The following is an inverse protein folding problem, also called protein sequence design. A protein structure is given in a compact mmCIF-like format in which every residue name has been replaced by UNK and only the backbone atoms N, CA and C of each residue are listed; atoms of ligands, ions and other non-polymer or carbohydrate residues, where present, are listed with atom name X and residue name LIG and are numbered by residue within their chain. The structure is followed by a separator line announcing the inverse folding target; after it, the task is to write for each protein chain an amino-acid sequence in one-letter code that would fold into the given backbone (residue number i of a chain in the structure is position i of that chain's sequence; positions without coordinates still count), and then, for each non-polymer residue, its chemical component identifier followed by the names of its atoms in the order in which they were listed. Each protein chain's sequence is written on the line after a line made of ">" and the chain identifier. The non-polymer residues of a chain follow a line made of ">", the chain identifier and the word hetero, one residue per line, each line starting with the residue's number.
data_IF_883590916592
#
_entry.id   IF_883590916592
#
_cell.length_a   1.000
_cell.length_b   1.000
_cell.length_c   1.000
_cell.angle_alpha   90.00
_cell.angle_beta   90.00
_cell.angle_gamma   90.00
#
_symmetry.space_group_name_H-M   'P 1'
#
loop_
_entity.id
_entity.type
_entity.pdbx_description
1 polymer ?
#
# COMPACT_ATOMS: atom_id res chain seq x y z
N UNK A 1 8.49 -0.53 -11.02
CA UNK A 1 7.44 -1.19 -10.34
C UNK A 1 6.70 -2.53 -11.07
N UNK A 2 5.58 -2.13 -12.02
CA UNK A 2 4.62 -2.59 -12.61
C UNK A 2 5.43 -4.07 -13.34
N UNK A 3 6.42 -4.09 -14.03
CA UNK A 3 7.65 -4.69 -14.39
C UNK A 3 7.67 -5.71 -12.85
N UNK A 4 8.12 -5.10 -11.88
CA UNK A 4 8.42 -5.94 -10.71
C UNK A 4 7.84 -7.08 -10.38
N UNK A 5 6.29 -6.52 -10.27
CA UNK A 5 4.85 -6.88 -9.82
C UNK A 5 4.88 -8.17 -10.86
N UNK A 6 4.73 -7.93 -11.73
CA UNK A 6 4.53 -9.30 -12.85
C UNK A 6 5.79 -9.95 -12.59
N UNK A 7 7.24 -9.81 -13.05
CA UNK A 7 8.18 -10.79 -12.44
C UNK A 7 8.01 -11.41 -11.19
N UNK A 8 7.35 -10.64 -9.98
CA UNK A 8 7.04 -11.56 -8.99
C UNK A 8 6.43 -12.66 -9.49
N UNK A 9 5.08 -12.28 -9.67
CA UNK A 9 3.68 -12.72 -9.54
C UNK A 9 2.90 -12.72 -9.03
N UNK A 10 1.69 -13.55 -9.49
CA UNK A 10 0.86 -13.64 -8.01
C UNK A 10 1.35 -14.01 -6.60
N UNK A 11 0.77 -13.50 -5.56
CA UNK A 11 0.81 -14.09 -4.28
C UNK A 11 0.07 -15.48 -4.48
N UNK A 12 0.95 -16.86 -4.36
CA UNK A 12 0.07 -17.84 -3.48
C UNK A 12 -0.80 -18.38 -2.41
N UNK A 13 -1.89 -18.27 -2.61
CA UNK A 13 -2.61 -18.92 -1.46
C UNK A 13 -3.05 -20.33 -1.53
N UNK A 14 -2.95 -21.40 -0.13
CA UNK A 14 -3.35 -22.25 -0.13
C UNK A 14 -4.82 -22.75 0.19
N UNK A 15 -5.21 -23.77 0.04
CA UNK A 15 -6.53 -24.33 0.03
C UNK A 15 -7.14 -24.19 1.34
N UNK A 16 -6.57 -24.29 2.06
CA UNK A 16 -6.99 -24.05 3.78
C UNK A 16 -6.57 -22.19 4.07
N UNK A 17 -5.93 -21.30 3.56
CA UNK A 17 -5.90 -20.13 3.73
C UNK A 17 -7.23 -19.26 2.70
N UNK A 18 -7.71 -20.24 1.71
CA UNK A 18 -8.71 -19.65 0.72
C UNK A 18 -10.05 -19.94 2.02
N UNK A 19 -10.07 -21.00 2.28
CA UNK A 19 -11.17 -21.58 2.89
C UNK A 19 -11.70 -20.38 4.32
N UNK A 20 -10.19 -19.92 4.92
CA UNK A 20 -10.20 -19.21 5.87
C UNK A 20 -10.84 -17.87 5.60
N UNK A 21 -10.21 -17.55 4.72
CA UNK A 21 -11.35 -16.08 3.90
C UNK A 21 -12.41 -15.53 3.38
N UNK A 22 -12.67 -17.16 2.72
CA UNK A 22 -14.01 -17.40 2.79
C UNK A 22 -14.90 -18.02 3.86
N UNK A 23 -14.30 -17.72 5.36
CA UNK A 23 -14.96 -18.12 6.33
C UNK A 23 -15.04 -16.92 7.00
N UNK A 24 -14.29 -16.07 7.08
CA UNK A 24 -14.10 -14.63 7.61
C UNK A 24 -15.13 -14.04 6.63
N UNK A 25 -15.49 -13.86 5.06
CA UNK A 25 -16.13 -13.07 4.33
C UNK A 25 -18.13 -13.71 5.00
N UNK A 26 -17.37 -15.01 5.41
CA UNK A 26 -19.27 -15.47 5.51
C UNK A 26 -19.94 -14.81 6.95
N UNK A 27 -18.72 -15.02 7.80
CA UNK A 27 -18.96 -14.43 9.28
C UNK A 27 -19.40 -12.84 9.37
N UNK A 28 -18.94 -12.36 7.77
CA UNK A 28 -19.17 -10.36 8.19
C UNK A 28 -20.40 -10.36 7.28
N UNK A 29 -21.34 -11.11 6.43
CA UNK A 29 -22.17 -11.38 5.39
C UNK A 29 -21.92 -10.70 4.41
N UNK A 30 -20.60 -10.94 3.45
CA UNK A 30 -20.39 -10.52 2.36
C UNK A 30 -19.83 -12.10 1.43
N UNK A 31 -20.20 -11.66 -0.05
CA UNK A 31 -19.93 -12.96 -0.58
C UNK A 31 -18.44 -13.72 -0.22
N UNK A 32 -18.31 -15.19 -0.32
CA UNK A 32 -17.12 -15.86 0.31
C UNK A 32 -15.83 -15.67 -1.49
N UNK A 33 -15.53 -14.60 -1.37
CA UNK A 33 -14.45 -14.83 -2.96
C UNK A 33 -13.01 -15.26 -2.49
N UNK A 34 -13.20 -15.29 -1.15
CA UNK A 34 -11.49 -15.75 -0.85
C UNK A 34 -10.53 -14.61 -0.95
N UNK A 35 -9.49 -14.86 -1.39
CA UNK A 35 -7.96 -13.91 -1.45
C UNK A 35 -8.17 -13.88 -2.55
N UNK A 36 -7.54 -12.52 -3.00
CA UNK A 36 -7.04 -12.11 -4.39
C UNK A 36 -5.76 -11.76 -4.86
N UNK A 37 -4.68 -12.83 -5.44
CA UNK A 37 -3.34 -12.75 -5.26
C UNK A 37 -2.90 -12.31 -6.39
N UNK A 38 -4.25 -11.90 -7.33
CA UNK A 38 -3.61 -11.50 -8.94
C UNK A 38 -2.65 -9.75 -8.81
N UNK A 39 -1.67 -9.48 -9.99
CA UNK A 39 -1.37 -8.68 -10.15
C UNK A 39 -2.09 -7.89 -11.00
N UNK A 40 -2.43 -6.89 -10.02
CA UNK A 40 -3.03 -6.02 -11.50
C UNK A 40 -2.54 -4.44 -12.06
N UNK A 41 -3.12 -4.57 -13.18
CA UNK A 41 -2.44 -3.26 -13.97
C UNK A 41 -2.55 -1.83 -12.69
N UNK A 42 -1.12 -1.20 -12.87
CA UNK A 42 -1.55 0.11 -12.06
C UNK A 42 -1.82 1.32 -12.85
N UNK A 43 -3.02 1.58 -12.07
CA UNK A 43 -4.09 2.53 -12.41
C UNK A 43 -3.56 4.16 -13.03
N UNK A 44 -4.17 4.89 -13.76
CA UNK A 44 -3.71 6.38 -13.91
C UNK A 44 -4.25 7.16 -12.77
N UNK A 45 -3.81 8.28 -12.55
CA UNK A 45 -4.15 8.83 -11.65
C UNK A 45 -5.18 9.60 -11.81
N UNK A 46 -6.53 9.42 -10.75
CA UNK A 46 -8.07 9.73 -10.67
C UNK A 46 -8.11 11.16 -10.02
N UNK A 47 -8.76 12.18 -10.69
CA UNK A 47 -9.03 13.25 -10.06
C UNK A 47 -9.32 13.23 -8.54
N UNK A 48 -10.46 12.10 -8.18
CA UNK A 48 -10.54 12.29 -6.98
C UNK A 48 -9.98 11.08 -6.12
N UNK A 49 -8.67 10.34 -5.96
CA UNK A 49 -8.73 9.07 -5.67
C UNK A 49 -9.48 9.19 -4.30
N UNK A 50 -9.59 7.50 -3.56
CA UNK A 50 -9.78 7.08 -2.44
C UNK A 50 -8.73 7.68 -1.54
N UNK A 51 -9.52 8.48 -0.44
CA UNK A 51 -8.46 9.14 0.96
C UNK A 51 -8.00 7.99 1.52
N UNK A 52 -7.29 8.27 2.70
CA UNK A 52 -6.72 7.77 4.01
C UNK A 52 -5.74 8.95 4.35
N UNK A 53 -5.95 8.37 5.87
CA UNK A 53 -5.30 9.36 6.87
C UNK A 53 -4.02 8.35 7.45
N UNK A 54 -2.82 9.03 6.40
CA UNK A 54 -1.48 8.86 6.98
C UNK A 54 -0.98 9.83 7.14
N UNK A 55 0.57 10.31 7.92
CA UNK A 55 1.49 10.86 7.87
C UNK A 55 2.61 10.89 6.26
N UNK A 56 2.41 9.71 5.40
CA UNK A 56 2.87 9.45 4.47
C UNK A 56 2.58 10.94 2.99
N UNK A 57 1.09 11.60 4.27
CA UNK A 57 1.09 12.43 3.29
C UNK A 57 1.57 13.78 2.95
N UNK A 58 1.96 14.01 4.13
CA UNK A 58 3.18 14.72 4.40
C UNK A 58 4.11 14.56 3.70
N UNK A 59 4.62 13.82 3.86
CA UNK A 59 6.15 13.05 3.23
C UNK A 59 5.86 13.14 1.88
N UNK A 60 4.93 13.25 1.38
CA UNK A 60 4.60 13.29 -0.03
C UNK A 60 4.23 14.36 -0.94
N UNK A 61 4.20 15.58 -0.09
CA UNK A 61 4.69 17.06 -0.75
C UNK A 61 5.84 17.47 -0.62
N UNK A 62 6.82 16.45 0.09
CA UNK A 62 8.34 17.21 0.14
C UNK A 62 9.20 16.18 -0.70
N UNK A 63 8.59 14.98 -0.97
CA UNK A 63 9.83 14.54 -2.08
C UNK A 63 8.95 13.00 -2.57
N UNK A 64 8.97 12.81 -4.04
CA UNK A 64 8.33 11.90 -4.67
C UNK A 64 7.98 10.62 -3.94
N UNK A 65 6.88 9.99 -3.89
CA UNK A 65 6.85 8.87 -2.73
C UNK A 65 5.94 7.82 -3.91
N UNK A 66 6.22 6.78 -3.58
CA UNK A 66 5.70 5.35 -3.99
C UNK A 66 4.50 4.78 -2.67
N UNK A 67 3.58 4.21 -3.00
CA UNK A 67 3.02 3.36 -1.98
C UNK A 67 2.22 2.35 -2.97
N UNK A 68 2.29 1.26 -1.60
CA UNK A 68 1.78 -0.19 -2.37
C UNK A 68 1.05 -0.92 -1.66
N UNK A 69 -0.42 -1.41 -2.13
CA UNK A 69 -0.72 -2.33 -1.66
C UNK A 69 -1.25 -3.38 -1.92
N UNK A 70 -1.02 -4.52 -0.72
CA UNK A 70 -0.96 -5.93 -1.51
C UNK A 70 -1.81 -6.76 -0.56
N UNK A 71 -2.15 -8.22 -1.32
CA UNK A 71 -3.26 -8.88 -0.12
C UNK A 71 -2.98 -9.41 1.01
N UNK A 72 -3.26 -8.92 2.15
CA UNK A 72 -3.00 -9.44 3.32
C UNK A 72 -4.25 -9.81 4.22
N UNK A 73 -5.56 -9.37 3.88
CA UNK A 73 -6.46 -9.87 3.89
C UNK A 73 -7.55 -10.70 3.14
N UNK A 74 -8.92 -11.05 3.54
CA UNK A 74 -9.77 -11.28 2.59
C UNK A 74 -10.29 -10.76 1.80
N UNK A 75 -10.68 -10.54 0.57
CA UNK A 75 -11.27 -9.74 -0.27
C UNK A 75 -12.55 -8.77 0.29
N UNK A 76 -12.58 -7.67 -0.25
CA UNK A 76 -13.85 -6.86 0.38
C UNK A 76 -14.36 -7.13 1.47
N UNK A 77 -13.24 -7.72 2.48
CA UNK A 77 -13.25 -7.14 3.96
C UNK A 77 -13.16 -5.54 4.56
N UNK A 78 -13.89 -4.80 5.48
CA UNK A 78 -13.65 -3.98 5.74
C UNK A 78 -12.11 -3.66 6.55
N UNK A 79 -11.35 -2.61 6.62
CA UNK A 79 -10.32 -2.41 6.96
C UNK A 79 -10.87 -1.39 8.34
N UNK A 80 -9.91 -1.69 9.10
CA UNK A 80 -10.08 -1.46 10.90
C UNK A 80 -10.93 -2.59 12.02
N UNK A 81 -10.87 -3.50 11.21
CA UNK A 81 -11.43 -4.82 11.78
C UNK A 81 -10.98 -5.68 12.07
N UNK A 82 -11.46 -6.48 13.27
CA UNK A 82 -11.22 -8.26 13.03
C UNK A 82 -10.54 -8.53 12.14
N UNK A 83 -11.33 -8.94 10.70
CA UNK A 83 -10.61 -9.59 9.73
C UNK A 83 -9.78 -9.54 9.66
N UNK A 84 -9.17 -7.86 9.47
CA UNK A 84 -7.82 -7.63 9.42
C UNK A 84 -6.38 -8.15 10.12
N UNK A 85 -7.16 -8.72 11.33
CA UNK A 85 -6.23 -8.67 12.56
C UNK A 85 -6.51 -10.36 12.58
N UNK A 86 -7.27 -11.24 12.14
CA UNK A 86 -6.95 -12.34 11.90
C UNK A 86 -6.79 -13.14 10.98
N UNK A 87 -6.69 -12.31 9.56
CA UNK A 87 -5.59 -12.38 8.51
C UNK A 87 -3.60 -12.09 8.58
N UNK A 88 -4.15 -11.30 9.32
CA UNK A 88 -2.34 -10.59 9.56
C UNK A 88 -1.71 -11.26 10.46
N UNK A 89 -2.46 -11.98 11.55
CA UNK A 89 -1.21 -13.22 12.52
C UNK A 89 -1.03 -14.31 11.82
N UNK A 90 -1.50 -14.76 10.65
CA UNK A 90 -0.84 -15.65 9.88
C UNK A 90 -0.49 -15.79 8.55
N UNK A 91 -0.09 -16.74 8.11
CA UNK A 91 0.19 -16.73 6.75
C UNK A 91 0.32 -16.29 5.61
N UNK A 92 -0.89 -15.51 5.63
CA UNK A 92 -1.71 -14.60 4.41
C UNK A 92 -0.95 -13.38 4.59
N UNK A 93 -1.04 -12.79 6.47
CA UNK A 93 -0.52 -11.35 6.43
C UNK A 93 1.45 -11.34 6.27
N UNK A 94 1.91 -12.84 6.33
CA UNK A 94 3.23 -12.54 6.33
C UNK A 94 3.36 -12.71 4.62
N UNK A 95 2.76 -13.77 3.63
CA UNK A 95 2.84 -13.70 2.36
C UNK A 95 2.97 -12.42 1.68
N UNK A 96 2.11 -11.80 2.08
CA UNK A 96 1.75 -10.04 1.89
C UNK A 96 2.60 -9.66 1.95
N UNK A 97 2.80 -9.41 3.13
CA UNK A 97 4.67 -8.59 3.40
C UNK A 97 6.01 -9.09 2.86
N UNK A 98 6.26 -10.15 2.46
CA UNK A 98 7.54 -10.66 1.89
C UNK A 98 7.08 -10.09 -0.06
N UNK A 99 5.42 -10.19 0.09
CA UNK A 99 5.54 -9.60 -1.33
C UNK A 99 5.62 -8.59 -1.71
N UNK A 100 5.91 -7.73 -0.53
CA UNK A 100 5.53 -6.23 -0.87
C UNK A 100 6.79 -5.62 -0.68
N UNK A 101 7.93 -6.51 0.56
CA UNK A 101 9.03 -5.87 0.52
C UNK A 101 9.71 -6.16 -0.60
N UNK A 102 9.46 -7.46 -1.82
CA UNK A 102 10.13 -7.88 -2.20
C UNK A 102 10.09 -6.73 -3.71
N UNK A 103 8.63 -6.68 -3.48
CA UNK A 103 8.25 -5.28 -4.83
C UNK A 103 8.78 -4.10 -4.46
N UNK A 104 8.99 -3.19 -3.65
CA UNK A 104 9.30 -2.51 -2.89
C UNK A 104 10.90 -2.35 -3.25
N UNK A 105 12.14 -3.74 -3.00
CA UNK A 105 12.68 -3.56 -2.93
C UNK A 105 13.26 -3.80 -4.52
N UNK A 106 12.93 -4.07 -5.08
CA UNK A 106 13.50 -4.15 -6.62
C UNK A 106 12.81 -2.95 -7.20
N UNK A 107 12.02 -2.53 -7.05
CA UNK A 107 11.53 -0.94 -7.73
C UNK A 107 12.58 0.21 -7.10
N UNK A 108 13.28 -0.25 -6.26
CA UNK A 108 14.44 0.99 -5.10
C UNK A 108 15.80 0.77 -6.28
N UNK A 109 16.12 -1.21 -6.19
CA UNK A 109 16.88 -1.24 -7.06
C UNK A 109 17.19 -0.56 -8.38
N UNK A 110 16.07 -0.75 -9.43
CA UNK A 110 15.30 -0.32 -10.64
C UNK A 110 16.11 1.43 -10.04
N UNK A 111 15.40 2.26 -9.64
CA UNK A 111 15.72 3.54 -8.95
C UNK A 111 17.09 4.11 -8.92
N UNK A 112 17.85 3.25 -8.27
CA UNK A 112 19.31 3.28 -7.95
C UNK A 112 20.23 3.20 -9.09
N UNK A 113 19.44 2.35 -9.90
CA UNK A 113 20.17 1.86 -11.65
C UNK A 113 20.32 3.02 -12.41
N UNK A 114 18.84 3.40 -12.40
CA UNK A 114 18.89 4.31 -13.49
C UNK A 114 18.66 6.18 -13.14
N UNK A 115 19.30 6.71 -13.36
CA UNK A 115 19.84 8.01 -12.84
C UNK A 115 18.69 9.26 -13.90
N UNK A 116 18.10 8.52 -15.24
CA UNK A 116 17.21 9.29 -15.92
C UNK A 116 15.52 9.10 -15.36
N UNK A 117 15.61 7.93 -14.90
CA UNK A 117 13.89 8.14 -14.25
C UNK A 117 13.78 8.66 -12.89
N UNK A 118 15.16 8.43 -11.96
CA UNK A 118 15.48 9.29 -10.64
C UNK A 118 14.79 10.67 -11.46
N UNK A 119 15.64 11.47 -12.82
CA UNK A 119 15.73 12.57 -13.29
C UNK A 119 14.25 13.06 -13.49
N UNK A 120 13.55 12.09 -14.10
CA UNK A 120 12.05 12.51 -14.70
C UNK A 120 10.79 12.55 -13.50
N UNK A 121 11.09 11.64 -12.09
CA UNK A 121 10.30 11.54 -11.59
C UNK A 121 10.22 13.12 -10.45
N UNK A 122 11.28 13.55 -10.23
CA UNK A 122 12.01 15.31 -9.84
C UNK A 122 11.25 15.88 -10.55
N UNK A 123 11.27 15.74 -11.99
CA UNK A 123 10.80 16.64 -12.90
C UNK A 123 9.38 16.35 -13.22
N UNK A 124 8.80 15.40 -12.95
CA UNK A 124 7.32 15.58 -12.51
C UNK A 124 6.78 16.54 -11.32
N UNK A 125 7.58 15.93 -10.38
CA UNK A 125 7.04 15.75 -8.89
C UNK A 125 7.05 17.57 -9.02
N UNK A 126 8.00 18.30 -9.54
CA UNK A 126 8.05 19.76 -8.98
C UNK A 126 7.19 20.46 -9.85
N UNK A 127 6.29 19.60 -11.55
CA UNK A 127 5.79 20.12 -11.97
C UNK A 127 4.24 19.85 -11.44
N UNK A 128 4.02 19.19 -10.64
CA UNK A 128 2.59 18.61 -9.87
C UNK A 128 2.79 19.80 -8.54
N UNK A 129 3.53 19.83 -8.17
CA UNK A 129 3.84 20.76 -6.29
C UNK A 129 3.90 21.98 -6.91
N UNK A 130 4.51 22.86 -8.54
CA UNK A 130 4.30 24.06 -8.55
C UNK A 130 4.86 25.22 -7.97
N UNK A 131 6.01 24.53 -7.41
CA UNK A 131 6.81 24.94 -6.26
C UNK A 131 5.97 25.60 -4.61
N UNK A 132 4.91 24.61 -4.72
CA UNK A 132 4.10 25.22 -3.05
C UNK A 132 5.27 24.72 -2.10
N UNK A 133 5.09 25.41 -1.32
CA UNK A 133 6.13 25.32 0.19
C UNK A 133 4.61 24.60 1.38
N UNK A 134 4.76 23.46 1.15
CA UNK A 134 3.95 22.63 2.40
C UNK A 134 4.33 22.39 3.45
N UNK A 135 3.32 23.11 4.31
CA UNK A 135 3.54 23.45 5.79
C UNK A 135 2.49 22.40 7.00
N UNK A 136 2.92 21.99 7.25
CA UNK A 136 2.57 20.67 7.86
C UNK A 136 1.58 21.26 8.95
N UNK A 137 0.07 20.59 8.94
CA UNK A 137 -1.03 21.07 10.09
C UNK A 137 -0.60 20.93 11.84
N UNK A 138 0.47 19.92 11.90
CA UNK A 138 0.47 20.19 13.20
C UNK A 138 2.01 20.79 13.74
N UNK A 139 1.59 21.62 14.39
CA UNK A 139 2.66 22.83 14.93
C UNK A 139 4.26 21.89 15.26
N UNK A 140 5.30 23.26 15.43
CA UNK A 140 6.11 22.60 15.48
C UNK A 140 6.36 22.05 17.42
N UNK A 141 7.21 21.28 17.80
CA UNK A 141 7.22 21.18 19.15
C UNK A 141 6.68 19.69 19.74
N UNK A 142 7.07 18.86 20.88
CA UNK A 142 6.66 17.49 21.58
C UNK A 142 4.94 17.63 21.01
N UNK A 143 4.47 16.73 21.17
CA UNK A 143 3.02 17.00 21.40
C UNK A 143 2.52 17.40 23.03
N UNK A 144 1.31 17.73 22.58
CA UNK A 144 0.79 18.48 24.07
C UNK A 144 0.64 17.76 24.93
N UNK A 145 1.33 17.67 26.08
CA UNK A 145 0.90 16.71 26.92
C UNK A 145 -0.16 17.53 28.51
N UNK A 146 -1.49 16.75 28.24
CA UNK A 146 -2.35 16.76 28.89
C UNK A 146 -1.27 17.46 30.26
N UNK A 147 -2.37 18.48 31.12
CA UNK A 147 -1.82 18.58 32.55
C UNK A 147 -3.13 17.49 32.97
N UNK A 148 -2.34 16.75 33.95
CA UNK A 148 -3.46 16.21 34.70
C UNK A 148 -4.38 17.17 35.88
#
# INVERSE_FOLDING_TARGET
>A
MQSNLNWLGPIEHTEGEQDFARAIQRAIGIEPKGLNGKVQPLEEPRPDPPGGSTDVGDVSWLVPTIRLSVTTSAEGGPGHAWPVVACGGMSIGHKGLVHASKALATTMVDLFEDAKTREAIQTEFKEKTKGYIYKPYIPSGPPPVPQQ
#
